data_IF_247437853617
#
_entry.id   IF_247437853617
#
_cell.length_a   1.000
_cell.length_b   1.000
_cell.length_c   1.000
_cell.angle_alpha   90.00
_cell.angle_beta   90.00
_cell.angle_gamma   90.00
#
_symmetry.space_group_name_H-M   'P 1'
#
loop_
_entity.id
_entity.type
_entity.pdbx_description
1 polymer ?
#
# COMPACT_ATOMS: atom_id res chain seq x y z
N UNK A 1 8.57 14.49 -14.21
CA UNK A 1 8.10 15.68 -13.70
C UNK A 1 8.25 15.28 -11.52
N UNK A 2 7.98 16.28 -10.95
CA UNK A 2 8.15 16.06 -9.77
C UNK A 2 6.70 15.58 -9.35
N UNK A 3 7.21 14.68 -8.05
CA UNK A 3 6.25 13.69 -7.79
C UNK A 3 5.15 14.71 -6.73
N UNK A 4 3.68 14.32 -6.39
CA UNK A 4 2.86 15.21 -5.80
C UNK A 4 2.39 14.46 -4.74
N UNK A 5 2.35 15.29 -3.56
CA UNK A 5 2.40 14.72 -1.87
C UNK A 5 0.68 13.60 -2.61
N UNK A 6 -0.16 14.27 -3.31
CA UNK A 6 -1.34 13.68 -3.77
C UNK A 6 -1.01 12.54 -4.46
N UNK A 7 -0.35 12.42 -5.19
CA UNK A 7 0.12 11.10 -6.05
C UNK A 7 0.64 9.71 -5.21
N UNK A 8 1.37 10.16 -3.93
CA UNK A 8 1.93 9.00 -3.19
C UNK A 8 1.01 8.96 -1.95
N UNK A 9 0.17 9.95 -1.69
CA UNK A 9 -1.38 9.05 -1.08
C UNK A 9 -2.12 8.01 -1.82
N UNK A 10 -2.10 8.48 -2.84
CA UNK A 10 -3.05 7.64 -3.67
C UNK A 10 -2.34 6.13 -4.30
N UNK A 11 -1.04 6.07 -4.36
CA UNK A 11 -0.43 5.09 -4.34
C UNK A 11 0.01 4.39 -3.42
N UNK A 12 -0.06 4.67 -2.11
CA UNK A 12 0.15 4.44 -1.13
C UNK A 12 -1.09 4.10 -0.20
N UNK A 13 -2.97 4.06 -0.83
CA UNK A 13 -4.22 3.85 -0.65
C UNK A 13 -3.94 2.45 -1.84
N UNK A 14 -3.42 2.44 -2.52
CA UNK A 14 -3.55 1.32 -3.72
C UNK A 14 -2.55 0.09 -3.16
N UNK A 15 -1.96 0.57 -2.67
CA UNK A 15 -0.61 -0.55 -1.70
C UNK A 15 -1.54 -0.91 -0.89
N UNK A 16 -1.90 -0.17 0.09
CA UNK A 16 -2.92 -0.62 1.04
C UNK A 16 -4.07 -1.76 0.70
N UNK A 17 -5.17 -1.24 -0.03
CA UNK A 17 -5.69 -1.98 -0.85
C UNK A 17 -5.11 -3.03 -1.18
N UNK A 18 -4.49 -3.44 -1.92
CA UNK A 18 -3.29 -4.66 -2.03
C UNK A 18 -3.39 -5.48 -1.37
N UNK A 19 -2.63 -4.82 -0.13
CA UNK A 19 -2.48 -5.64 1.20
C UNK A 19 -3.31 -5.97 1.79
N UNK A 20 -4.88 -6.02 1.83
CA UNK A 20 -5.90 -6.24 2.61
C UNK A 20 -6.70 -7.16 1.73
N UNK A 21 -6.38 -7.46 0.42
CA UNK A 21 -6.67 -8.38 -0.39
C UNK A 21 -6.06 -9.46 -0.43
N UNK A 22 -4.78 -9.38 -0.16
CA UNK A 22 -3.32 -10.59 0.53
C UNK A 22 -4.10 -10.97 2.11
N UNK A 23 -4.48 -10.13 2.47
CA UNK A 23 -5.12 -10.57 3.98
C UNK A 23 -6.00 -11.39 3.81
N UNK A 24 -7.26 -10.66 3.39
CA UNK A 24 -8.81 -11.24 3.04
C UNK A 24 -8.34 -12.82 2.08
N UNK A 25 -7.57 -13.07 1.38
CA UNK A 25 -7.22 -14.52 0.98
C UNK A 25 -6.92 -15.46 1.81
N UNK A 26 -5.43 -14.89 2.57
CA UNK A 26 -5.23 -15.68 3.88
C UNK A 26 -6.41 -16.20 4.57
N UNK A 27 -6.91 -15.22 5.03
CA UNK A 27 -8.23 -15.39 5.99
C UNK A 27 -8.91 -16.46 5.33
N UNK A 28 -9.18 -16.72 4.11
CA UNK A 28 -10.13 -16.92 3.37
C UNK A 28 -9.87 -18.89 3.61
N UNK A 29 -8.62 -18.85 3.14
CA UNK A 29 -8.01 -20.25 2.61
C UNK A 29 -7.48 -20.66 3.83
N UNK A 30 -7.28 -20.25 5.14
CA UNK A 30 -6.93 -20.72 6.48
C UNK A 30 -5.45 -20.89 6.35
N UNK A 31 -5.13 -21.18 7.94
CA UNK A 31 -3.42 -21.35 7.81
C UNK A 31 -3.12 -22.73 6.87
N UNK A 32 -2.04 -22.64 6.52
CA UNK A 32 -1.68 -23.73 5.81
C UNK A 32 -0.89 -24.79 6.05
N UNK A 33 -0.58 -24.47 8.07
CA UNK A 33 -0.42 -25.74 8.95
C UNK A 33 -1.91 -26.42 9.04
N UNK A 34 -3.07 -25.85 8.60
CA UNK A 34 -4.33 -26.66 9.33
C UNK A 34 -5.00 -27.70 7.92
N UNK A 35 -4.83 -26.57 6.63
CA UNK A 35 -4.96 -27.55 5.67
C UNK A 35 -3.80 -26.82 4.27
N UNK A 36 -3.51 -27.82 3.40
CA UNK A 36 -2.79 -27.41 2.63
C UNK A 36 -3.43 -26.54 1.49
N UNK A 37 -2.97 -25.32 0.83
CA UNK A 37 -3.95 -25.06 -0.42
C UNK A 37 -3.86 -25.69 -1.57
N UNK A 38 -5.02 -25.45 -2.32
CA UNK A 38 -5.00 -25.79 -3.68
C UNK A 38 -3.93 -24.99 -4.48
N UNK A 39 -3.25 -25.72 -5.63
CA UNK A 39 -2.45 -24.94 -6.38
C UNK A 39 -3.28 -23.62 -7.01
N UNK A 40 -4.36 -23.89 -7.07
CA UNK A 40 -5.39 -22.30 -7.92
C UNK A 40 -5.55 -21.04 -6.72
N UNK A 41 -5.49 -22.09 -5.33
CA UNK A 41 -5.51 -20.94 -4.12
C UNK A 41 -4.16 -20.33 -3.39
N UNK A 42 -2.87 -20.84 -4.26
CA UNK A 42 -1.48 -20.66 -4.14
C UNK A 42 -1.05 -19.52 -4.66
N UNK A 43 -1.53 -19.86 -6.52
CA UNK A 43 -2.02 -19.28 -7.83
C UNK A 43 -2.07 -17.96 -7.37
N UNK A 44 -3.27 -17.70 -6.83
CA UNK A 44 -4.26 -16.60 -7.20
C UNK A 44 -3.56 -15.60 -5.52
N UNK A 45 -3.27 -16.27 -4.33
CA UNK A 45 -2.00 -15.30 -3.39
C UNK A 45 -1.09 -15.16 -4.01
N UNK A 46 -0.45 -15.96 -4.55
CA UNK A 46 1.29 -15.52 -4.95
C UNK A 46 0.83 -14.34 -5.78
N UNK A 47 -0.17 -14.14 -7.14
CA UNK A 47 -0.29 -13.34 -7.66
C UNK A 47 -0.77 -11.81 -6.74
N UNK A 48 -1.84 -11.86 -5.99
CA UNK A 48 -2.20 -10.76 -5.44
C UNK A 48 -1.07 -10.04 -4.35
N UNK A 49 0.28 -11.18 -4.20
CA UNK A 49 1.03 -10.54 -2.94
C UNK A 49 2.54 -10.46 -3.77
N UNK A 50 2.51 -10.33 -5.15
CA UNK A 50 3.38 -10.06 -5.95
C UNK A 50 2.62 -8.39 -6.53
N UNK A 51 1.59 -8.27 -6.69
CA UNK A 51 0.80 -6.98 -7.18
C UNK A 51 1.19 -6.11 -5.80
N UNK A 52 0.75 -6.80 -4.59
CA UNK A 52 1.04 -5.69 -3.88
C UNK A 52 2.40 -5.57 -3.35
N UNK A 53 3.19 -6.13 -3.56
CA UNK A 53 4.58 -5.70 -3.63
C UNK A 53 5.00 -4.96 -4.61
N UNK A 54 4.98 -4.98 -5.56
CA UNK A 54 5.21 -4.27 -6.78
C UNK A 54 4.87 -3.01 -6.85
N UNK A 55 3.32 -2.53 -5.86
CA UNK A 55 2.85 -1.31 -5.46
C UNK A 55 3.70 -0.81 -4.25
N UNK A 56 4.04 -1.39 -2.97
CA UNK A 56 4.64 -1.17 -2.02
C UNK A 56 6.05 -0.88 -2.68
N UNK A 57 6.78 -0.93 -3.60
CA UNK A 57 8.18 -0.42 -4.20
C UNK A 57 8.08 0.55 -4.92
N UNK A 58 6.91 0.69 -5.62
CA UNK A 58 6.82 1.82 -6.42
C UNK A 58 6.29 3.09 -5.43
N UNK A 59 5.54 3.01 -4.11
CA UNK A 59 5.67 3.80 -3.24
C UNK A 59 6.90 4.38 -2.63
N UNK A 60 7.64 3.45 -2.48
CA UNK A 60 8.93 4.01 -1.83
C UNK A 60 9.92 4.54 -2.53
N UNK A 61 10.07 4.26 -3.78
CA UNK A 61 10.82 4.80 -4.93
C UNK A 61 10.33 6.34 -5.06
N UNK A 62 8.57 6.73 -5.28
CA UNK A 62 8.43 7.82 -5.07
C UNK A 62 8.30 9.01 -3.90
N UNK A 63 7.93 7.83 -2.53
CA UNK A 63 8.32 8.89 -1.33
C UNK A 63 10.11 9.32 -1.59
N UNK A 64 10.66 8.58 -1.80
CA UNK A 64 12.49 8.49 -1.65
C UNK A 64 12.63 9.79 -2.57
N UNK A 65 12.33 10.07 -3.78
CA UNK A 65 12.22 11.40 -4.92
C UNK A 65 11.31 12.48 -4.17
N UNK A 66 10.30 12.25 -3.87
CA UNK A 66 9.94 13.02 -3.31
C UNK A 66 10.18 14.01 -2.07
N UNK A 67 11.05 12.93 -1.69
CA UNK A 67 11.71 13.71 -0.24
C UNK A 67 12.85 14.19 -0.28
N UNK A 68 13.45 13.86 -1.28
CA UNK A 68 14.98 14.28 -1.95
C UNK A 68 14.57 15.93 -2.76
N UNK A 69 13.28 15.51 -3.26
CA UNK A 69 13.23 16.91 -4.19
C UNK A 69 12.51 18.10 -3.08
N UNK A 70 12.09 17.90 -2.31
CA UNK A 70 11.47 18.70 -1.51
C UNK A 70 12.76 19.21 -0.20
N UNK A 71 13.18 18.32 -0.23
CA UNK A 71 14.49 18.61 1.16
C UNK A 71 13.97 17.98 2.31
N UNK A 72 13.23 17.33 2.58
CA UNK A 72 12.28 16.38 4.02
C UNK A 72 12.97 15.38 4.18
N UNK A 73 13.05 15.03 5.65
CA UNK A 73 13.43 13.80 5.64
C UNK A 73 12.38 12.70 5.25
N UNK A 74 12.93 11.70 4.37
CA UNK A 74 12.26 10.22 3.85
C UNK A 74 11.18 10.16 4.71
N UNK A 75 11.57 9.53 6.20
CA UNK A 75 11.05 8.77 7.31
C UNK A 75 9.69 9.95 7.35
N UNK A 76 9.90 11.75 7.32
CA UNK A 76 8.77 11.91 8.19
C UNK A 76 7.99 12.06 6.84
N UNK A 77 8.05 12.43 5.72
CA UNK A 77 6.78 11.83 4.58
C UNK A 77 6.40 10.32 4.29
N UNK A 78 7.29 9.40 4.43
CA UNK A 78 6.57 7.72 4.80
C UNK A 78 5.43 8.15 5.95
N UNK A 79 5.34 8.55 7.12
CA UNK A 79 4.50 8.69 7.93
C UNK A 79 3.21 9.78 7.57
N UNK A 80 3.85 10.91 7.06
CA UNK A 80 2.53 11.90 6.80
C UNK A 80 1.45 11.22 5.32
N UNK A 81 2.21 10.55 4.33
CA UNK A 81 1.58 9.57 3.31
C UNK A 81 0.57 8.40 4.04
N UNK A 82 1.44 7.57 4.73
CA UNK A 82 0.47 6.66 5.69
C UNK A 82 -0.83 7.13 6.18
N UNK A 83 -0.35 8.91 7.02
CA UNK A 83 -1.75 8.87 7.77
C UNK A 83 -2.47 9.61 6.87
N UNK A 84 -2.38 10.63 5.88
CA UNK A 84 -3.40 10.75 4.77
C UNK A 84 -3.68 9.64 4.63
N UNK A 85 -3.32 8.65 3.59
CA UNK A 85 -3.77 7.37 3.20
C UNK A 85 -4.86 6.64 3.83
N UNK A 86 -5.11 7.04 5.06
CA UNK A 86 -5.86 5.81 6.10
C UNK A 86 -6.77 7.10 6.65
N UNK A 87 -6.85 8.67 6.49
CA UNK A 87 -7.64 9.16 6.57
C UNK A 87 -9.00 9.15 5.31
N UNK A 88 -10.69 9.14 5.76
CA UNK A 88 -11.82 9.48 4.92
C UNK A 88 -11.01 10.74 3.95
N UNK A 89 -10.88 11.09 2.63
CA UNK A 89 -10.58 12.26 2.96
C UNK A 89 -11.96 13.29 3.63
N UNK A 90 -11.15 14.20 4.45
CA UNK A 90 -11.93 15.21 5.44
C UNK A 90 -11.98 16.17 4.39
N UNK A 91 -13.10 16.18 3.32
CA UNK A 91 -13.73 17.58 2.87
C UNK A 91 -14.54 18.24 4.32
N UNK A 92 -13.95 19.15 4.40
CA UNK A 92 -14.64 20.07 5.06
C UNK A 92 -15.29 19.82 6.31
N UNK A 93 -15.06 20.72 7.69
CA UNK A 93 -15.68 20.86 8.37
C UNK A 93 -15.21 22.00 9.33
N UNK A 94 -15.78 23.03 8.56
CA UNK A 94 -15.44 24.77 9.22
C UNK A 94 -17.22 24.67 10.09
N UNK A 95 -17.21 24.69 11.30
CA UNK A 95 -17.99 25.51 12.34
C UNK A 95 -17.22 25.90 13.06
#
# INVERSE_FOLDING_TARGET
MAHTFEELVEKQRAADEAHVRVLQLRDNYGAPTASPWSQTQTDTYETAWRAWRDLARDVQATVTEYAKEEGRSRIEVEAEVKRAAQTPGNGESGT
#
